data_IF_436567897509
#
_entry.id   IF_436567897509
#
_cell.length_a   1.000
_cell.length_b   1.000
_cell.length_c   1.000
_cell.angle_alpha   90.00
_cell.angle_beta   90.00
_cell.angle_gamma   90.00
#
_symmetry.space_group_name_H-M   'P 1'
#
loop_
_entity.id
_entity.type
_entity.pdbx_description
1 polymer ?
#
# COMPACT_ATOMS: atom_id res chain seq x y z
N UNK A 1 -9.32 -36.07 9.56
CA UNK A 1 -9.65 -35.40 9.34
C UNK A 1 -9.19 -34.01 9.18
N UNK A 2 -8.53 -33.03 8.31
CA UNK A 2 -8.04 -31.91 7.98
C UNK A 2 -8.72 -30.98 9.25
N UNK A 3 -7.73 -30.34 9.80
CA UNK A 3 -8.68 -29.11 10.48
C UNK A 3 -9.48 -27.68 9.93
N UNK A 4 -10.53 -27.93 10.04
CA UNK A 4 -11.22 -27.05 9.69
C UNK A 4 -11.45 -25.43 10.10
N UNK A 5 -10.16 -25.26 10.90
CA UNK A 5 -9.94 -23.94 11.38
C UNK A 5 -8.77 -23.08 10.23
N UNK A 6 -8.31 -23.67 8.99
CA UNK A 6 -7.57 -22.57 8.39
C UNK A 6 -8.69 -22.02 7.16
N UNK A 7 -9.55 -22.00 7.42
CA UNK A 7 -10.48 -21.09 6.27
C UNK A 7 -11.14 -19.75 7.15
N UNK A 8 -11.45 -18.73 6.63
CA UNK A 8 -11.76 -17.99 7.49
C UNK A 8 -10.98 -17.14 9.10
N UNK A 9 -9.48 -16.27 8.82
CA UNK A 9 -9.52 -15.43 9.58
C UNK A 9 -9.61 -14.20 9.08
N UNK A 10 -10.79 -13.73 8.85
CA UNK A 10 -11.28 -12.34 8.22
C UNK A 10 -10.26 -11.27 9.53
N UNK A 11 -9.41 -11.24 9.74
CA UNK A 11 -8.92 -10.41 11.03
C UNK A 11 -7.41 -9.96 10.16
N UNK A 12 -7.95 -9.17 9.15
CA UNK A 12 -7.03 -8.62 8.49
C UNK A 12 -7.46 -7.11 8.28
N UNK A 13 -6.34 -6.31 8.03
CA UNK A 13 -6.60 -4.78 7.73
C UNK A 13 -7.13 -4.42 6.89
N UNK A 14 -7.86 -5.48 5.87
CA UNK A 14 -8.69 -5.10 4.87
C UNK A 14 -10.17 -5.61 5.05
N UNK A 15 -10.77 -5.91 6.48
CA UNK A 15 -11.59 -6.09 6.98
C UNK A 15 -12.29 -5.13 7.45
N UNK A 16 -13.58 -4.40 6.80
CA UNK A 16 -14.13 -3.04 7.35
C UNK A 16 -14.34 -3.70 9.56
N UNK A 17 -14.19 -4.46 10.04
CA UNK A 17 -14.75 -4.46 11.48
C UNK A 17 -13.13 -4.76 11.94
N UNK A 18 -12.37 -4.74 11.53
CA UNK A 18 -10.55 -5.20 11.98
C UNK A 18 -10.31 -3.89 12.08
N UNK A 19 -9.94 -2.51 10.92
CA UNK A 19 -9.46 -1.30 10.74
C UNK A 19 -9.61 -0.33 12.12
N UNK A 20 -8.34 -0.88 13.08
CA UNK A 20 -8.49 0.61 13.92
C UNK A 20 -8.58 2.22 13.46
N UNK A 21 -8.63 2.55 12.33
CA UNK A 21 -8.30 3.58 11.84
C UNK A 21 -10.19 4.06 10.83
N UNK A 22 -10.48 5.38 11.00
CA UNK A 22 -11.45 5.82 10.25
C UNK A 22 -11.19 5.53 8.78
N UNK A 23 -11.86 5.02 7.82
CA UNK A 23 -12.04 4.86 6.63
C UNK A 23 -12.51 6.72 6.01
N UNK A 24 -12.41 7.12 4.76
CA UNK A 24 -11.24 6.17 4.02
C UNK A 24 -10.08 6.25 4.51
N UNK A 25 -9.12 5.63 4.18
CA UNK A 25 -7.76 5.39 4.51
C UNK A 25 -6.63 4.68 3.39
N UNK A 26 -5.67 4.59 3.79
CA UNK A 26 -4.25 3.95 3.32
C UNK A 26 -4.13 2.91 4.63
N UNK A 27 -3.61 1.74 3.83
CA UNK A 27 -3.13 0.57 4.79
C UNK A 27 -1.87 -0.31 4.14
N UNK A 28 -1.34 -1.34 4.17
CA UNK A 28 -0.51 -2.15 4.11
C UNK A 28 -0.83 -3.60 4.44
N UNK A 29 -0.96 -4.39 3.20
CA UNK A 29 -1.12 -5.75 3.61
C UNK A 29 0.54 -7.04 3.09
N UNK A 30 1.09 -7.47 3.83
CA UNK A 30 0.66 -7.67 5.67
C UNK A 30 0.91 -6.62 6.48
N UNK A 31 0.56 -6.67 7.58
CA UNK A 31 0.86 -5.43 8.89
C UNK A 31 1.92 -6.20 9.63
N UNK A 32 2.18 -7.61 9.42
CA UNK A 32 2.89 -7.89 10.37
C UNK A 32 4.01 -8.40 9.67
N UNK A 33 4.86 -8.69 9.49
CA UNK A 33 6.45 -9.30 8.86
C UNK A 33 7.69 -9.96 9.37
N UNK A 34 7.71 -10.81 9.52
CA UNK A 34 8.74 -12.10 10.18
C UNK A 34 9.56 -12.02 9.32
N UNK A 35 10.95 -11.86 8.82
CA UNK A 35 11.96 -12.16 7.81
C UNK A 35 13.48 -12.05 8.42
N UNK A 36 14.15 -12.71 7.50
CA UNK A 36 15.67 -13.17 8.46
C UNK A 36 16.40 -11.69 7.43
N UNK A 37 17.39 -11.37 8.16
CA UNK A 37 18.25 -10.35 7.85
C UNK A 37 19.03 -11.25 6.58
N UNK A 38 18.70 -10.68 5.77
CA UNK A 38 19.38 -10.11 4.29
C UNK A 38 18.32 -11.26 2.87
N UNK A 39 17.22 -11.20 3.64
CA UNK A 39 16.22 -11.65 2.51
C UNK A 39 15.35 -10.75 2.23
N UNK A 40 14.66 -10.97 1.27
CA UNK A 40 13.43 -10.18 0.83
C UNK A 40 11.84 -10.59 1.29
N UNK A 41 10.91 -9.47 1.24
CA UNK A 41 9.96 -9.52 1.71
C UNK A 41 9.01 -8.45 0.80
N UNK A 42 7.56 -8.95 1.23
CA UNK A 42 6.44 -8.27 0.41
C UNK A 42 5.50 -7.76 1.43
N UNK A 43 5.29 -6.02 0.82
CA UNK A 43 4.27 -5.50 1.31
C UNK A 43 3.40 -4.70 0.35
N UNK A 44 2.15 -5.23 0.13
CA UNK A 44 1.17 -4.04 -0.64
C UNK A 44 0.96 -2.90 -0.02
N UNK A 45 0.65 -2.03 -0.87
CA UNK A 45 -0.59 -1.18 -0.11
C UNK A 45 -1.88 -1.10 -0.36
N UNK A 46 -2.51 -0.20 -0.03
CA UNK A 46 -3.88 -0.35 -0.38
C UNK A 46 -4.64 0.91 -0.23
N UNK A 47 -5.95 1.08 -0.83
CA UNK A 47 -6.63 2.27 -0.49
C UNK A 47 -7.96 1.73 -0.60
N UNK A 48 -8.71 2.13 0.74
CA UNK A 48 -9.79 1.84 1.39
C UNK A 48 -10.75 3.03 1.59
N UNK A 49 -12.55 2.58 1.28
CA UNK A 49 -13.37 3.11 1.44
C UNK A 49 -13.43 4.55 0.40
N UNK A 50 -12.44 4.44 -0.18
CA UNK A 50 -12.60 6.28 -0.88
C UNK A 50 -13.59 5.68 -1.80
N UNK A 51 -14.85 6.77 -1.89
CA UNK A 51 -15.61 6.98 -3.26
C UNK A 51 -15.00 8.17 -4.03
N UNK A 52 -15.26 7.70 -5.66
CA UNK A 52 -14.82 8.11 -6.87
C UNK A 52 -13.28 8.64 -6.77
N UNK A 53 -12.73 8.11 -6.26
CA UNK A 53 -11.06 7.76 -6.12
C UNK A 53 -10.66 7.69 -8.06
N UNK A 54 -10.18 8.64 -8.35
CA UNK A 54 -9.45 9.32 -9.85
C UNK A 54 -8.00 9.07 -10.14
N UNK A 55 -6.99 9.03 -9.23
CA UNK A 55 -5.61 9.44 -8.87
C UNK A 55 -5.07 9.56 -7.30
N UNK A 56 -4.08 9.46 -7.18
CA UNK A 56 -3.15 8.94 -5.98
C UNK A 56 -1.65 9.61 -5.86
N UNK A 57 -0.92 10.28 -4.64
CA UNK A 57 0.10 10.45 -5.14
C UNK A 57 0.19 9.96 -3.36
N UNK A 58 0.80 8.54 -3.18
CA UNK A 58 1.13 8.20 -2.04
C UNK A 58 2.68 8.29 -1.40
N UNK A 59 3.04 9.06 -0.35
CA UNK A 59 4.69 8.88 0.04
C UNK A 59 4.66 7.77 0.79
N UNK A 60 6.29 6.67 0.89
CA UNK A 60 5.74 5.41 1.56
C UNK A 60 7.38 6.10 2.06
N UNK A 61 7.37 5.55 3.72
CA UNK A 61 9.03 5.72 4.26
C UNK A 61 9.42 4.83 5.25
N UNK A 62 10.38 4.45 5.14
CA UNK A 62 11.18 3.09 6.33
C UNK A 62 12.60 3.72 6.57
N UNK A 63 13.29 3.01 7.17
CA UNK A 63 14.56 2.76 7.73
C UNK A 63 15.16 2.41 6.88
N UNK A 64 16.03 3.53 6.29
CA UNK A 64 17.13 2.67 5.41
C UNK A 64 18.42 2.06 5.64
N UNK A 65 18.55 2.02 7.13
CA UNK A 65 19.66 1.47 7.64
C UNK A 65 19.18 0.07 8.06
N UNK A 66 18.05 -0.45 7.51
CA UNK A 66 16.99 -1.67 8.23
C UNK A 66 16.49 -2.07 6.85
N UNK A 67 15.86 -1.39 6.14
CA UNK A 67 15.40 -1.77 4.71
C UNK A 67 15.75 -1.40 3.38
N UNK A 68 16.07 -1.58 2.68
CA UNK A 68 16.56 -1.53 0.96
C UNK A 68 15.96 -2.38 -0.12
N UNK A 69 16.42 -1.56 -0.92
CA UNK A 69 16.09 -2.61 -2.70
C UNK A 69 14.45 -2.23 -2.27
N UNK A 70 13.55 -1.81 -3.82
CA UNK A 70 12.40 -1.93 -4.29
C UNK A 70 12.15 -2.29 -5.11
N UNK A 71 11.80 -3.42 -5.38
CA UNK A 71 10.49 -3.99 -6.52
C UNK A 71 9.42 -3.04 -6.24
N UNK A 72 8.73 -2.32 -7.59
CA UNK A 72 7.12 -1.58 -7.25
C UNK A 72 6.53 -2.20 -8.94
N UNK A 73 5.88 -2.95 -8.64
CA UNK A 73 4.53 -3.39 -9.51
C UNK A 73 2.84 -2.53 -9.15
N UNK A 74 2.34 -2.17 -10.28
CA UNK A 74 1.23 -1.46 -9.99
C UNK A 74 0.35 -2.09 -9.22
N UNK A 75 -0.54 -1.87 -8.61
CA UNK A 75 -1.92 -3.01 -7.72
C UNK A 75 -3.11 -2.75 -8.83
N UNK A 76 -3.78 -3.04 -8.64
CA UNK A 76 -5.06 -3.41 -9.41
C UNK A 76 -6.05 -2.19 -9.32
N UNK A 77 -6.44 -1.45 -8.43
CA UNK A 77 -7.15 -0.61 -8.19
C UNK A 77 -7.42 0.62 -9.15
N UNK A 78 -6.80 1.12 -10.20
CA UNK A 78 -7.09 1.61 -11.42
C UNK A 78 -6.99 0.93 -12.50
N UNK A 79 -7.17 -0.40 -12.58
CA UNK A 79 -6.93 -1.11 -13.73
C UNK A 79 -8.33 -0.88 -14.59
N UNK A 80 -8.43 -0.67 -15.90
CA UNK A 80 -8.93 -0.85 -16.73
C UNK A 80 -9.60 -1.43 -18.00
N UNK A 81 -10.70 -2.08 -18.48
CA UNK A 81 -10.70 -3.14 -19.49
C UNK A 81 -9.54 -2.39 -20.58
N UNK A 82 -9.86 -1.03 -21.20
CA UNK A 82 -9.06 -1.00 -21.90
C UNK A 82 -8.01 -0.01 -22.18
N UNK A 83 -7.17 0.28 -21.19
CA UNK A 83 -6.06 0.60 -20.68
C UNK A 83 -5.80 0.55 -19.41
N UNK A 84 -4.53 0.29 -19.71
CA UNK A 84 -3.68 0.39 -18.46
C UNK A 84 -3.47 1.55 -17.88
N UNK A 85 -3.62 1.60 -16.21
CA UNK A 85 -3.35 3.01 -15.60
C UNK A 85 -2.43 3.78 -15.60
N UNK A 86 -1.95 4.81 -15.71
CA UNK A 86 -0.82 5.89 -15.34
C UNK A 86 0.15 5.31 -14.12
N UNK A 87 0.99 5.05 -13.80
CA UNK A 87 1.47 4.45 -12.65
C UNK A 87 3.28 5.01 -12.79
N UNK A 88 3.45 5.53 -12.07
CA UNK A 88 4.66 5.77 -12.33
C UNK A 88 5.05 5.95 -10.48
N UNK A 89 6.58 5.98 -10.14
CA UNK A 89 7.31 5.41 -8.81
C UNK A 89 8.68 6.47 -9.07
N UNK A 90 8.78 7.48 -7.70
CA UNK A 90 10.17 7.32 -7.64
C UNK A 90 11.19 7.02 -6.04
N UNK A 91 11.93 6.80 -6.10
CA UNK A 91 12.90 5.93 -5.27
C UNK A 91 13.71 6.58 -4.71
N UNK A 92 13.66 6.79 -3.40
CA UNK A 92 15.66 7.38 -2.68
C UNK A 92 15.45 6.46 -1.64
N UNK A 93 16.74 5.47 -1.89
CA UNK A 93 17.22 4.83 -1.31
C UNK A 93 17.78 5.18 -0.04
N UNK A 94 18.36 6.61 0.00
CA UNK A 94 19.09 7.02 1.36
C UNK A 94 18.81 7.67 1.71
N UNK A 95 17.59 8.73 1.55
CA UNK A 95 16.58 9.10 2.70
C UNK A 95 15.25 8.52 3.07
N UNK A 96 15.29 6.85 2.53
CA UNK A 96 14.53 5.88 3.06
C UNK A 96 13.36 6.03 2.59
N UNK A 97 12.70 6.51 1.62
CA UNK A 97 11.11 7.01 0.80
C UNK A 97 10.77 6.44 -0.45
N UNK A 98 9.96 6.15 -0.85
CA UNK A 98 9.34 5.71 -2.14
C UNK A 98 8.22 7.08 -1.89
N UNK A 99 7.81 7.57 -3.32
CA UNK A 99 6.09 8.25 -3.71
C UNK A 99 5.57 7.09 -4.53
N UNK A 100 4.24 6.69 -5.20
CA UNK A 100 4.00 6.24 -6.01
C UNK A 100 3.06 7.32 -6.40
N UNK A 101 2.50 7.22 -7.82
CA UNK A 101 1.50 8.22 -8.06
C UNK A 101 0.99 7.24 -9.45
N UNK A 102 -0.22 7.24 -9.21
CA UNK A 102 -1.24 6.19 -10.06
C UNK A 102 -2.62 7.14 -10.45
N UNK A 103 -2.81 7.06 -11.68
CA UNK A 103 -4.26 7.26 -12.07
C UNK A 103 -4.62 6.76 -13.22
N UNK A 104 -6.40 6.58 -13.18
CA UNK A 104 -6.93 5.69 -14.64
C UNK A 104 -6.31 7.13 -15.30
N UNK A 105 -6.29 6.11 -16.59
CA UNK A 105 -6.24 6.60 -18.41
C UNK A 105 -7.39 7.04 -18.56
N UNK A 106 -8.17 5.90 -18.19
CA UNK A 106 -9.10 5.04 -19.35
C UNK A 106 -10.06 5.91 -19.80
N UNK A 107 -10.74 5.55 -20.93
CA UNK A 107 -12.31 6.39 -21.42
C UNK A 107 -13.59 5.30 -21.03
N UNK A 108 -13.29 4.52 -20.16
CA UNK A 108 -14.28 3.98 -19.92
C UNK A 108 -14.48 4.14 -18.01
N UNK A 109 -13.53 4.12 -17.84
CA UNK A 109 -14.05 4.52 -16.20
C UNK A 109 -12.73 5.59 -15.91
N UNK A 110 -13.55 6.61 -14.74
CA UNK A 110 -12.92 8.41 -14.40
C UNK A 110 -12.49 7.94 -13.10
N UNK A 111 -13.25 6.90 -12.41
CA UNK A 111 -13.03 6.60 -10.85
C UNK A 111 -13.57 5.65 -10.59
N UNK A 112 -12.79 5.05 -9.42
CA UNK A 112 -13.63 3.57 -8.62
C UNK A 112 -13.97 4.32 -7.23
N UNK A 113 -14.77 3.22 -6.65
CA UNK A 113 -15.25 3.12 -5.01
C UNK A 113 -15.41 2.10 -4.64
N UNK A 114 -14.43 1.36 -4.44
CA UNK A 114 -14.20 0.01 -3.93
C UNK A 114 -12.47 0.07 -3.12
N UNK A 115 -12.49 -0.62 -2.15
CA UNK A 115 -11.14 -1.20 -1.93
C UNK A 115 -10.09 -2.03 -2.78
N UNK A 116 -8.72 -1.65 -3.34
CA UNK A 116 -8.03 -2.50 -4.04
C UNK A 116 -6.77 -1.94 -3.83
N UNK A 117 -6.07 -2.73 -4.40
CA UNK A 117 -4.19 -2.37 -3.88
C UNK A 117 -3.59 -1.58 -5.13
N UNK A 118 -2.98 -0.65 -4.65
CA UNK A 118 -2.81 0.37 -5.54
C UNK A 118 -0.95 0.35 -5.98
N UNK A 119 -0.45 -0.62 -5.31
CA UNK A 119 1.23 -1.46 -5.45
C UNK A 119 1.09 -2.68 -4.76
N UNK A 120 2.24 -3.12 -5.29
CA UNK A 120 2.87 -4.12 -4.61
C UNK A 120 4.42 -3.56 -4.30
N UNK A 121 4.43 -4.25 -2.87
CA UNK A 121 6.00 -3.58 -3.14
C UNK A 121 7.19 -5.08 -2.35
N UNK A 122 8.12 -4.73 -2.72
CA UNK A 122 9.17 -6.36 -2.30
C UNK A 122 10.69 -5.26 -1.99
N UNK A 123 10.90 -5.61 -0.73
CA UNK A 123 12.13 -4.62 0.06
C UNK A 123 12.87 -6.10 0.39
N UNK A 124 14.60 -5.82 1.11
CA UNK A 124 15.49 -6.64 1.76
C UNK A 124 15.48 -6.25 2.75
N UNK A 125 15.90 -6.95 3.74
CA UNK A 125 16.08 -6.54 5.22
C UNK A 125 17.49 -6.66 5.54
N UNK A 126 18.00 -5.61 5.78
CA UNK A 126 19.74 -5.36 5.54
C UNK A 126 20.50 -5.58 6.68
N UNK A 127 19.31 -5.41 8.23
CA UNK A 127 19.73 -5.89 9.56
C UNK A 127 19.12 -6.45 9.96
N UNK A 128 19.32 -6.85 11.52
CA UNK A 128 18.61 -8.08 12.26
C UNK A 128 17.92 -6.54 13.81
N UNK A 129 16.64 -6.88 13.69
CA UNK A 129 15.89 -6.24 14.64
C UNK A 129 14.84 -5.83 14.19
N UNK A 130 14.27 -4.86 14.76
CA UNK A 130 12.63 -3.88 14.44
C UNK A 130 12.65 -3.27 13.20
N UNK A 131 12.18 -2.61 12.86
CA UNK A 131 11.56 -1.31 11.44
C UNK A 131 10.29 -1.27 11.36
N UNK A 132 10.06 -0.70 10.51
CA UNK A 132 8.38 0.00 10.18
C UNK A 132 8.49 0.49 8.65
N UNK A 133 7.81 0.52 8.33
CA UNK A 133 7.10 0.74 6.78
C UNK A 133 6.06 1.66 7.23
N UNK A 134 5.64 2.85 6.97
CA UNK A 134 4.52 3.74 6.98
C UNK A 134 4.27 4.78 5.77
N UNK A 135 2.99 5.21 5.94
CA UNK A 135 2.85 6.77 5.13
C UNK A 135 3.39 8.27 5.60
N UNK A 136 3.73 8.68 4.42
CA UNK A 136 4.33 10.04 4.50
C UNK A 136 3.23 11.02 4.87
N UNK A 137 3.70 12.49 5.23
CA UNK A 137 2.63 13.56 4.83
C UNK A 137 2.10 13.98 3.49
N UNK A 138 2.95 13.56 2.84
CA UNK A 138 2.11 14.12 1.40
C UNK A 138 1.36 12.92 0.56
N UNK A 139 0.90 12.30 0.96
CA UNK A 139 -0.43 11.63 0.29
C UNK A 139 -0.93 12.37 0.27
N UNK A 140 -1.60 12.01 -0.92
CA UNK A 140 -2.83 13.00 -1.94
C UNK A 140 -3.70 12.00 -2.59
N UNK A 141 -4.96 11.71 -2.66
CA UNK A 141 -5.95 11.38 -3.47
C UNK A 141 -6.89 12.38 -3.84
N UNK A 142 -6.86 11.89 -5.26
CA UNK A 142 -8.20 13.12 -5.93
C UNK A 142 -9.28 12.37 -6.30
N UNK A 143 -10.19 12.99 -6.74
CA UNK A 143 -11.31 12.34 -7.33
C UNK A 143 -10.92 13.44 -9.47
N UNK A 144 -12.35 12.93 -10.20
CA UNK A 144 -11.72 13.18 -11.46
C UNK A 144 -12.33 14.57 -11.70
N UNK A 145 -12.35 15.54 -10.86
CA UNK A 145 -12.58 17.05 -10.85
C UNK A 145 -11.01 17.98 -10.18
N UNK A 146 -10.16 16.81 -9.97
CA UNK A 146 -8.62 16.97 -9.24
C UNK A 146 -9.20 17.80 -7.63
N UNK A 147 -10.24 17.48 -7.32
CA UNK A 147 -10.58 17.76 -5.70
C UNK A 147 -9.92 16.60 -4.97
N UNK A 148 -9.02 17.50 -3.90
CA UNK A 148 -8.39 16.08 -2.52
C UNK A 148 -9.66 15.85 -1.56
N UNK A 149 -9.62 14.01 -1.60
CA UNK A 149 -10.05 13.05 -1.19
C UNK A 149 -9.87 13.06 0.57
N UNK A 150 -10.40 13.35 1.51
CA UNK A 150 -9.56 13.30 2.39
C UNK A 150 -9.67 11.53 3.12
N UNK A 151 -7.94 11.44 3.82
CA UNK A 151 -7.15 10.36 4.21
C UNK A 151 -7.87 10.54 5.65
N UNK A 152 -8.51 9.93 6.13
CA UNK A 152 -8.81 9.24 7.86
C UNK A 152 -7.88 8.46 8.89
N UNK A 153 -7.48 7.56 7.99
CA UNK A 153 -6.39 6.58 8.44
C UNK A 153 -5.13 6.35 7.97
N UNK A 154 -4.50 6.39 8.32
CA UNK A 154 -2.59 5.57 8.09
C UNK A 154 -2.60 4.36 8.76
N UNK A 155 -2.65 3.17 8.32
CA UNK A 155 -2.26 1.98 8.43
C UNK A 155 -0.24 1.93 8.52
N UNK A 156 0.24 0.49 9.10
CA UNK A 156 1.77 0.69 9.41
C UNK A 156 2.11 -1.00 9.37
N UNK A 157 2.86 -0.89 8.59
CA UNK A 157 3.56 -2.21 8.36
C UNK A 157 4.93 -2.59 9.22
N UNK A 158 4.69 -3.41 10.69
CA UNK A 158 5.94 -3.96 11.15
C UNK A 158 7.04 -4.60 11.15
N UNK A 159 7.92 -4.65 10.85
CA UNK A 159 9.14 -5.68 9.67
C UNK A 159 9.82 -5.98 11.49
N UNK A 160 10.04 -7.79 11.17
CA UNK A 160 11.21 -7.99 12.18
C UNK A 160 12.09 -8.80 12.04
N UNK A 161 13.48 -8.33 11.77
CA UNK A 161 14.24 -8.78 11.12
C UNK A 161 14.90 -10.25 12.04
N UNK A 162 15.15 -11.55 11.93
CA UNK A 162 16.34 -11.89 12.88
C UNK A 162 17.22 -12.66 12.47
#
# INVERSE_FOLDING_TARGET
>A
VPNPASEDIFDNPLDEEEVEYDLPALTFYPVEVDVAAGTSFGVDVFALGFENLAGTSIRITFDENRITSASIIPGTIFEDAQNDPIFFSEVNMEDGWINLTASFLGSDSASVSTTGSVAQLTFTAVATGDSKIQFGTECEMVDPDDVLLEINGFGEASITAN
#
